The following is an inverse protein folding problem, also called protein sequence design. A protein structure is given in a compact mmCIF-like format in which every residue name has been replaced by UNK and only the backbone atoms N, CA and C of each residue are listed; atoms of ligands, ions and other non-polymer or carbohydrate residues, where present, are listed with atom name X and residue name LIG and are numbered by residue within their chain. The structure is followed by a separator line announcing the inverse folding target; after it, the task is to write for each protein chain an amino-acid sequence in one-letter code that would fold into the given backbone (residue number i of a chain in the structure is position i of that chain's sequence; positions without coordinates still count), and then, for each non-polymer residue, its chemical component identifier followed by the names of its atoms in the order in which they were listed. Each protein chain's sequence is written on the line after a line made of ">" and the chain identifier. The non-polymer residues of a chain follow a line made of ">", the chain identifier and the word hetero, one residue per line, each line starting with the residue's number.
data_IF_364893926346
#
_entry.id   IF_364893926346
#
_cell.length_a   1.000
_cell.length_b   1.000
_cell.length_c   1.000
_cell.angle_alpha   90.00
_cell.angle_beta   90.00
_cell.angle_gamma   90.00
#
_symmetry.space_group_name_H-M   'P 1'
#
loop_
_entity.id
_entity.type
_entity.pdbx_description
1 polymer ?
#
# COMPACT_ATOMS: atom_id res chain seq x y z
N UNK A 1 10.86 17.86 -37.81
CA UNK A 1 12.03 17.74 -36.37
C UNK A 1 10.86 17.92 -35.37
N UNK A 2 10.84 16.58 -35.45
CA UNK A 2 10.24 16.59 -33.78
C UNK A 2 11.04 16.51 -32.53
N UNK A 3 10.51 17.89 -31.86
CA UNK A 3 10.89 18.24 -30.69
C UNK A 3 10.95 17.23 -29.87
N UNK A 4 11.40 16.06 -29.15
CA UNK A 4 11.58 15.33 -28.41
C UNK A 4 11.92 16.27 -27.18
N UNK A 5 11.08 16.61 -26.51
CA UNK A 5 10.73 17.44 -25.57
C UNK A 5 11.48 16.08 -24.02
N UNK A 6 12.72 16.21 -23.13
CA UNK A 6 12.91 15.70 -22.48
C UNK A 6 11.92 16.14 -21.39
N UNK A 7 10.54 15.48 -21.13
CA UNK A 7 10.03 15.31 -20.45
C UNK A 7 10.60 14.19 -19.32
N UNK A 8 11.74 14.55 -18.37
CA UNK A 8 12.10 13.61 -17.29
C UNK A 8 10.30 13.24 -16.47
N UNK A 9 10.50 11.89 -16.79
CA UNK A 9 9.47 10.94 -16.45
C UNK A 9 9.30 10.95 -14.92
N UNK A 10 8.12 11.56 -14.23
CA UNK A 10 8.26 12.00 -12.78
C UNK A 10 8.43 11.09 -11.78
N UNK A 11 8.70 9.94 -12.20
CA UNK A 11 9.42 8.56 -11.64
C UNK A 11 10.66 8.76 -10.89
N UNK A 12 11.69 9.79 -12.28
CA UNK A 12 13.43 9.84 -11.88
C UNK A 12 13.23 10.84 -10.82
N UNK A 13 12.26 11.67 -11.39
CA UNK A 13 12.50 13.18 -10.52
C UNK A 13 12.07 12.62 -8.81
N UNK A 14 10.86 11.82 -8.37
CA UNK A 14 9.99 11.69 -7.26
C UNK A 14 11.40 10.42 -6.41
N UNK A 15 12.29 9.45 -7.06
CA UNK A 15 12.80 8.82 -6.62
C UNK A 15 14.28 9.69 -6.03
N UNK A 16 14.26 10.79 -6.46
CA UNK A 16 15.67 11.33 -6.31
C UNK A 16 15.72 12.28 -5.18
N UNK A 17 14.53 12.39 -4.90
CA UNK A 17 13.84 13.45 -3.88
C UNK A 17 14.73 12.67 -2.54
N UNK A 18 15.59 12.94 -1.57
CA UNK A 18 15.84 12.79 -0.09
C UNK A 18 14.80 13.16 0.79
N UNK A 19 14.22 12.15 1.21
CA UNK A 19 13.20 12.28 2.10
C UNK A 19 13.33 12.19 3.74
N UNK A 20 14.21 12.35 4.34
CA UNK A 20 15.30 11.64 5.48
C UNK A 20 14.70 12.52 6.49
N UNK A 21 14.74 14.20 5.97
CA UNK A 21 14.20 15.34 6.98
C UNK A 21 12.87 15.03 6.81
N UNK A 22 12.29 14.30 6.10
CA UNK A 22 10.40 14.60 6.23
C UNK A 22 10.15 13.05 7.09
N UNK A 23 11.24 12.04 7.28
CA UNK A 23 10.71 10.98 8.15
C UNK A 23 10.54 11.16 9.59
N UNK A 24 8.55 10.86 10.18
CA UNK A 24 8.91 10.51 11.43
C UNK A 24 9.08 9.18 11.91
N UNK A 25 9.24 9.64 12.88
CA UNK A 25 9.17 7.88 14.12
C UNK A 25 7.65 7.45 14.74
N UNK A 26 6.51 7.22 13.86
CA UNK A 26 5.41 6.97 14.37
C UNK A 26 5.44 5.62 15.40
N UNK A 27 5.61 5.60 16.68
CA UNK A 27 6.07 3.95 17.26
C UNK A 27 7.22 3.50 16.77
N UNK A 28 7.14 1.96 16.65
CA UNK A 28 8.32 1.32 15.81
C UNK A 28 8.98 1.29 14.38
N UNK A 29 8.06 2.21 13.42
CA UNK A 29 8.21 2.43 11.78
C UNK A 29 8.07 3.48 11.53
N UNK A 30 9.17 4.05 10.67
CA UNK A 30 9.41 4.79 10.04
C UNK A 30 7.99 5.80 9.03
N UNK A 31 7.45 6.95 9.01
CA UNK A 31 6.24 7.19 7.92
C UNK A 31 7.22 8.36 7.68
N UNK A 32 6.71 8.78 6.41
CA UNK A 32 6.80 10.03 5.67
C UNK A 32 6.05 10.85 5.64
N UNK A 33 5.85 12.20 6.36
CA UNK A 33 4.87 13.22 6.15
C UNK A 33 4.30 13.08 4.80
N UNK A 34 2.64 13.03 5.30
CA UNK A 34 1.65 13.21 4.43
C UNK A 34 1.88 14.14 3.48
N UNK A 35 1.91 15.69 4.11
CA UNK A 35 1.40 17.09 3.62
C UNK A 35 2.75 17.24 1.99
N UNK A 36 3.86 16.59 2.93
CA UNK A 36 5.12 16.69 2.19
C UNK A 36 5.27 15.55 0.88
N UNK A 37 4.30 14.44 1.06
CA UNK A 37 4.37 13.29 0.33
C UNK A 37 3.44 13.78 -1.25
N UNK A 38 2.51 14.63 -0.41
CA UNK A 38 1.46 15.01 -1.76
C UNK A 38 2.22 16.51 -2.54
N UNK A 39 2.99 17.16 -1.40
CA UNK A 39 3.53 18.20 -2.18
C UNK A 39 4.75 18.27 -3.43
N UNK A 40 5.62 17.36 -2.93
CA UNK A 40 6.52 16.62 -3.69
C UNK A 40 5.81 16.07 -4.80
N UNK A 41 4.73 15.34 -4.81
CA UNK A 41 3.71 14.69 -6.18
C UNK A 41 3.58 15.70 -7.05
N UNK A 42 2.77 16.55 -6.42
CA UNK A 42 2.01 17.61 -7.32
C UNK A 42 3.67 18.44 -8.14
N UNK A 43 4.16 19.11 -6.76
CA UNK A 43 5.66 19.43 -7.91
C UNK A 43 6.20 19.13 -8.73
N UNK A 44 6.11 17.56 -9.14
CA UNK A 44 6.42 16.34 -9.79
C UNK A 44 5.00 16.09 -11.27
N UNK A 45 4.12 16.17 -10.70
CA UNK A 45 2.72 15.90 -11.69
C UNK A 45 1.76 16.88 -11.12
N UNK A 46 1.45 18.32 -11.78
CA UNK A 46 0.57 19.43 -11.53
C UNK A 46 -0.72 18.44 -11.69
N UNK A 47 -1.06 17.76 -12.38
CA UNK A 47 -2.38 17.07 -12.74
C UNK A 47 -2.35 15.63 -12.16
N UNK A 48 -1.26 15.24 -11.56
CA UNK A 48 -1.41 13.76 -10.16
C UNK A 48 -2.93 13.81 -9.41
N UNK A 49 -3.73 13.00 -9.23
CA UNK A 49 -4.53 12.36 -8.69
C UNK A 49 -5.17 11.40 -7.93
N UNK A 50 -5.82 11.52 -6.69
CA UNK A 50 -5.80 10.27 -5.75
C UNK A 50 -6.90 9.85 -5.49
N UNK A 51 -7.43 8.86 -5.31
CA UNK A 51 -9.15 8.36 -4.79
C UNK A 51 -8.69 7.31 -3.76
N UNK A 52 -9.71 7.56 -2.63
CA UNK A 52 -10.01 6.05 -1.82
C UNK A 52 -10.95 5.59 -2.66
N UNK A 53 -10.91 4.46 -2.77
CA UNK A 53 -12.02 3.08 -3.33
C UNK A 53 -12.98 3.03 -2.08
N UNK A 54 -14.19 2.69 -2.67
CA UNK A 54 -15.23 2.47 -1.47
C UNK A 54 -15.67 1.26 -2.15
N UNK A 55 -16.31 0.41 -0.77
CA UNK A 55 -16.57 -0.66 -0.21
C UNK A 55 -17.78 -0.85 0.11
N UNK A 56 -18.78 -1.64 -0.70
CA UNK A 56 -20.52 -1.24 -0.59
C UNK A 56 -20.97 -0.19 0.17
N UNK A 57 -20.37 1.27 -0.58
CA UNK A 57 -20.44 2.61 -0.04
C UNK A 57 -19.66 2.96 1.24
N UNK A 58 -18.97 2.21 1.80
CA UNK A 58 -18.02 2.27 2.81
C UNK A 58 -16.43 2.68 2.29
N UNK A 59 -16.01 3.88 3.09
CA UNK A 59 -14.19 4.25 2.66
C UNK A 59 -13.46 3.08 3.21
N UNK A 60 -13.93 1.80 3.98
CA UNK A 60 -13.07 0.53 4.65
C UNK A 60 -13.22 -0.42 3.93
N UNK A 61 -13.13 -1.52 3.59
CA UNK A 61 -13.54 -2.90 3.74
C UNK A 61 -13.63 -3.28 5.12
N UNK A 62 -14.68 -4.39 5.23
CA UNK A 62 -14.95 -5.30 7.01
C UNK A 62 -14.84 -6.36 6.49
N UNK A 63 -14.30 -7.31 7.56
CA UNK A 63 -13.78 -9.04 6.94
C UNK A 63 -13.69 -9.43 8.13
N UNK A 64 -13.83 -10.69 8.24
CA UNK A 64 -13.27 -11.45 9.79
C UNK A 64 -11.74 -11.19 9.79
N UNK A 65 -10.80 -10.85 9.17
CA UNK A 65 -9.89 -10.65 9.36
C UNK A 65 -8.95 -9.19 9.72
N UNK A 66 -9.95 -8.58 9.97
CA UNK A 66 -10.24 -6.82 10.13
C UNK A 66 -10.17 -5.89 8.68
N UNK A 67 -9.43 -4.42 8.97
CA UNK A 67 -10.44 -3.66 8.12
C UNK A 67 -9.45 -3.11 7.16
N UNK A 68 -9.44 -2.82 6.21
CA UNK A 68 -8.65 -2.64 5.41
C UNK A 68 -9.23 -0.96 4.20
N UNK A 69 -8.37 -0.41 4.05
CA UNK A 69 -8.38 1.14 3.24
C UNK A 69 -7.89 0.91 2.32
N UNK A 70 -8.00 0.91 0.91
CA UNK A 70 -7.31 1.08 -0.64
C UNK A 70 -7.10 2.94 -1.24
N UNK A 71 -5.92 3.11 -1.32
CA UNK A 71 -6.24 4.36 -2.13
C UNK A 71 -5.16 4.22 -3.47
N UNK A 72 -6.53 4.63 -4.66
CA UNK A 72 -5.15 4.59 -6.07
C UNK A 72 -4.53 6.37 -6.16
N UNK A 73 -3.40 5.99 -6.54
CA UNK A 73 -3.06 7.56 -7.03
C UNK A 73 -2.30 7.55 -8.50
N UNK A 74 -3.01 8.59 -9.12
CA UNK A 74 -2.77 8.31 -10.34
C UNK A 74 -1.57 9.62 -10.71
N UNK A 75 -0.39 9.11 -11.91
CA UNK A 75 0.67 9.99 -12.10
C UNK A 75 0.59 9.64 -13.74
N UNK A 76 0.77 10.84 -14.56
CA UNK A 76 0.62 10.69 -15.80
C UNK A 76 -0.21 9.86 -16.52
N UNK A 77 -1.32 9.56 -16.47
CA UNK A 77 -2.19 7.90 -16.37
C UNK A 77 -1.91 6.79 -16.43
N UNK A 78 -0.81 6.71 -15.27
CA UNK A 78 -0.66 5.31 -14.16
C UNK A 78 -1.18 5.38 -12.72
N UNK A 79 -1.74 4.41 -12.30
CA UNK A 79 -2.98 4.31 -11.09
C UNK A 79 -2.74 3.05 -10.47
N UNK A 80 -1.36 3.11 -10.49
CA UNK A 80 -1.43 1.84 -8.75
C UNK A 80 -2.40 2.03 -7.87
N UNK A 81 -2.56 1.40 -7.26
CA UNK A 81 -3.36 1.20 -6.21
C UNK A 81 -2.69 0.37 -4.45
N UNK A 82 -2.89 0.78 -4.04
CA UNK A 82 -1.99 0.22 -2.17
C UNK A 82 -3.55 -0.14 -1.56
N UNK A 83 -4.01 -1.07 -1.35
CA UNK A 83 -4.23 -2.05 0.08
C UNK A 83 -3.53 -2.00 1.16
N UNK A 84 -4.27 -1.25 2.20
CA UNK A 84 -3.45 -1.17 4.15
C UNK A 84 -4.49 -1.44 4.80
N UNK A 85 -3.59 -1.97 5.51
CA UNK A 85 -4.49 -2.67 6.72
C UNK A 85 -4.94 -1.17 7.75
N UNK A 86 -6.00 -1.26 8.29
CA UNK A 86 -6.19 -0.68 9.49
C UNK A 86 -5.40 -1.24 11.04
N UNK A 87 -4.50 -0.48 11.42
CA UNK A 87 -3.54 -0.93 12.62
C UNK A 87 -3.63 0.61 13.94
N UNK A 88 -3.18 -0.35 14.87
CA UNK A 88 -3.34 0.61 16.23
C UNK A 88 -1.63 1.20 16.01
N UNK A 89 -1.54 1.88 16.91
CA UNK A 89 0.21 2.02 16.63
C UNK A 89 1.02 1.31 17.24
N UNK A 90 0.77 0.33 17.45
CA UNK A 90 1.73 -0.74 17.63
C UNK A 90 1.45 -1.59 16.79
N UNK A 91 0.85 -1.59 15.49
CA UNK A 91 0.84 -2.51 14.38
C UNK A 91 0.16 -3.67 14.35
N UNK A 92 -1.05 -3.49 15.46
CA UNK A 92 -1.78 -4.81 15.53
C UNK A 92 -2.93 -4.13 15.15
N UNK A 93 -4.35 -5.40 14.62
CA UNK A 93 -5.36 -5.14 13.92
C UNK A 93 -6.13 -4.75 14.97
N UNK A 94 -7.14 -3.90 14.48
CA UNK A 94 -8.27 -2.98 14.95
C UNK A 94 -9.46 -3.77 14.98
N UNK A 95 -10.17 -4.27 16.36
CA UNK A 95 -11.68 -4.94 16.05
C UNK A 95 -12.82 -3.96 15.92
N UNK A 96 -12.42 -2.94 16.28
CA UNK A 96 -13.86 -1.40 15.91
C UNK A 96 -12.77 -0.69 15.65
N UNK A 97 -12.73 -0.14 14.28
CA UNK A 97 -11.67 1.05 13.97
C UNK A 97 -12.50 2.47 14.54
N UNK A 98 -12.20 3.44 15.25
CA UNK A 98 -12.78 4.90 15.17
C UNK A 98 -12.71 5.54 13.80
N UNK A 99 -13.57 6.79 13.48
CA UNK A 99 -13.21 7.33 12.17
C UNK A 99 -11.83 8.21 12.15
N UNK A 100 -11.20 8.42 13.52
CA UNK A 100 -9.56 8.60 13.01
C UNK A 100 -8.71 7.76 13.25
N UNK A 101 -9.21 6.60 13.55
CA UNK A 101 -8.42 4.99 12.65
C UNK A 101 -8.11 4.70 11.34
N UNK A 102 -9.89 5.37 11.15
CA UNK A 102 -9.88 5.07 9.52
C UNK A 102 -9.46 6.12 8.41
N UNK A 103 -9.30 7.76 9.36
CA UNK A 103 -8.59 8.66 8.56
C UNK A 103 -7.52 8.50 8.16
N UNK A 104 -6.72 8.06 10.11
CA UNK A 104 -5.20 8.06 9.34
C UNK A 104 -4.81 6.75 9.02
N UNK A 105 -5.58 6.01 8.88
CA UNK A 105 -4.97 4.41 7.54
C UNK A 105 -5.14 4.96 6.16
N UNK A 106 -5.97 5.89 5.73
CA UNK A 106 -6.28 6.49 4.88
C UNK A 106 -4.96 7.17 4.52
N UNK A 107 -4.71 8.03 5.36
CA UNK A 107 -3.52 8.79 4.85
C UNK A 107 -2.17 8.09 4.99
N UNK A 108 -1.96 7.19 5.74
CA UNK A 108 -1.14 6.10 5.42
C UNK A 108 -0.67 5.50 4.05
N UNK A 109 -2.08 5.09 3.80
CA UNK A 109 -2.30 3.94 2.45
C UNK A 109 -1.73 5.08 1.37
N UNK A 110 -2.17 6.55 1.26
CA UNK A 110 -2.06 7.29 0.54
C UNK A 110 -1.00 7.67 0.21
N UNK A 111 -0.14 7.74 1.58
CA UNK A 111 1.51 7.96 1.11
C UNK A 111 2.42 6.72 0.71
N UNK A 112 1.89 5.40 1.38
CA UNK A 112 2.58 4.25 0.03
C UNK A 112 1.95 4.35 -0.57
N UNK A 113 0.87 4.41 -1.41
CA UNK A 113 0.04 4.67 -3.25
C UNK A 113 1.06 5.89 -3.89
N UNK A 114 1.52 7.21 -3.21
CA UNK A 114 2.36 7.96 -3.30
C UNK A 114 3.76 7.21 -3.77
N UNK A 115 4.32 6.54 -2.72
CA UNK A 115 5.81 5.66 -2.98
C UNK A 115 5.60 4.16 -4.21
N UNK A 116 4.80 3.94 -4.55
CA UNK A 116 4.64 3.20 -5.35
C UNK A 116 5.38 4.03 -6.90
N UNK A 117 5.01 5.36 -6.88
CA UNK A 117 5.50 6.35 -8.09
C UNK A 117 6.76 6.69 -7.35
N UNK A 118 7.32 5.61 -6.46
CA UNK A 118 9.15 6.19 -6.16
C UNK A 118 9.69 6.88 -5.43
N UNK A 119 8.47 8.02 -4.90
CA UNK A 119 8.91 9.06 -3.89
C UNK A 119 9.53 8.01 -2.79
N UNK A 120 10.26 8.08 -1.88
CA UNK A 120 10.53 7.74 -0.56
C UNK A 120 10.55 5.77 -0.30
N UNK A 121 10.05 5.16 -1.30
CA UNK A 121 10.29 3.99 -1.41
C UNK A 121 11.30 3.13 -0.72
N UNK A 122 12.03 3.60 -0.49
CA UNK A 122 13.80 3.05 0.51
C UNK A 122 12.58 3.33 1.85
N UNK A 123 12.11 3.98 2.50
CA UNK A 123 11.30 3.61 3.81
C UNK A 123 10.77 2.52 4.08
N UNK A 124 9.98 2.26 3.03
CA UNK A 124 8.98 0.77 3.10
C UNK A 124 10.19 -0.35 3.42
N UNK A 125 11.08 -0.03 2.87
CA UNK A 125 12.28 -1.27 2.18
C UNK A 125 12.71 -1.99 3.62
N UNK A 126 11.99 -3.20 4.34
CA UNK A 126 12.62 -3.82 5.21
C UNK A 126 11.29 -4.16 6.42
N UNK A 127 10.25 -3.44 6.03
CA UNK A 127 9.22 -3.26 6.83
C UNK A 127 8.26 -4.72 6.99
N UNK A 128 9.00 -5.63 6.45
CA UNK A 128 8.25 -6.93 5.96
C UNK A 128 9.73 -7.85 6.85
N UNK A 129 11.04 -7.54 6.98
CA UNK A 129 11.53 -8.35 7.72
C UNK A 129 11.16 -8.09 9.12
N UNK A 130 12.17 -9.62 9.64
CA UNK A 130 11.17 -9.85 11.13
C UNK A 130 12.34 -9.48 11.80
N UNK A 131 12.57 -8.54 12.79
CA UNK A 131 13.13 -7.55 13.79
C UNK A 131 14.91 -8.54 14.37
N UNK A 132 15.79 -8.17 13.74
CA UNK A 132 16.37 -9.17 14.06
C UNK A 132 17.59 -8.65 15.07
N UNK A 133 17.21 -7.76 15.69
CA UNK A 133 17.49 -6.86 17.04
C UNK A 133 16.99 -8.05 18.35
N UNK A 134 16.29 -8.91 18.01
CA UNK A 134 15.84 -9.52 19.21
C UNK A 134 16.68 -11.27 18.91
N UNK A 135 17.35 -11.59 17.84
CA UNK A 135 17.97 -13.01 17.83
C UNK A 135 19.37 -12.76 17.79
N UNK A 136 20.08 -12.17 18.98
CA UNK A 136 21.49 -12.49 18.96
C UNK A 136 22.63 -12.10 20.31
N UNK A 137 21.59 -12.48 21.51
CA UNK A 137 22.63 -12.09 22.86
C UNK A 137 22.75 -13.75 23.04
N UNK A 138 23.31 -14.71 22.16
CA UNK A 138 24.04 -15.79 22.63
C UNK A 138 25.56 -15.89 21.44
N UNK A 139 27.16 -15.61 22.16
CA UNK A 139 27.92 -16.49 21.57
C UNK A 139 29.04 -15.73 20.75
N UNK A 140 30.07 -14.85 21.23
CA UNK A 140 31.28 -15.40 20.55
C UNK A 140 31.87 -14.25 19.45
N UNK A 141 32.99 -13.37 19.93
CA UNK A 141 33.85 -12.90 19.49
C UNK A 141 34.79 -13.55 18.63
N UNK A 142 34.90 -13.16 17.31
CA UNK A 142 36.06 -13.94 16.45
C UNK A 142 35.91 -14.20 14.94
N UNK A 143 36.54 -13.00 14.65
CA UNK A 143 38.06 -13.01 13.01
C UNK A 143 37.47 -12.91 11.74
N UNK A 144 37.59 -11.94 11.22
CA UNK A 144 37.87 -11.83 10.05
C UNK A 144 37.86 -13.14 9.19
N UNK A 145 37.28 -12.58 8.14
CA UNK A 145 37.96 -13.96 6.49
C UNK A 145 37.12 -13.63 5.07
N UNK A 146 37.53 -13.27 4.69
CA UNK A 146 37.22 -12.97 3.05
C UNK A 146 36.76 -14.50 2.51
N UNK A 147 35.98 -14.18 1.47
CA UNK A 147 34.89 -15.55 0.85
C UNK A 147 33.65 -14.93 0.18
N UNK A 148 33.88 -14.62 -1.30
CA UNK A 148 32.13 -14.99 -2.39
C UNK A 148 32.21 -16.28 -2.13
N UNK A 149 30.67 -16.76 -2.36
CA UNK A 149 30.53 -17.50 -3.32
C UNK A 149 29.49 -17.38 -4.26
N UNK A 150 29.07 -17.33 -5.32
CA UNK A 150 28.43 -18.06 -5.95
C UNK A 150 26.87 -18.03 -6.21
N UNK A 151 25.96 -17.42 -7.25
CA UNK A 151 24.74 -17.48 -7.42
C UNK A 151 23.79 -18.88 -7.80
N UNK A 152 23.23 -19.65 -6.72
CA UNK A 152 22.83 -21.10 -7.14
C UNK A 152 21.27 -20.83 -7.79
N UNK A 153 20.76 -21.11 -8.61
CA UNK A 153 19.66 -21.33 -9.52
C UNK A 153 18.14 -21.48 -8.58
N UNK A 154 17.27 -20.20 -9.61
CA UNK A 154 15.90 -20.31 -9.28
C UNK A 154 15.26 -21.82 -9.19
N UNK A 155 14.82 -22.45 -8.52
CA UNK A 155 14.19 -23.87 -8.42
C UNK A 155 12.25 -23.19 -8.42
N UNK A 156 12.09 -23.68 -9.12
CA UNK A 156 10.55 -23.32 -9.76
C UNK A 156 9.85 -24.65 -8.69
N UNK A 157 8.74 -23.27 -8.22
CA UNK A 157 7.31 -23.38 -7.14
C UNK A 157 6.41 -24.27 -7.78
N UNK A 158 5.90 -25.57 -7.81
CA UNK A 158 4.69 -25.94 -8.64
C UNK A 158 3.11 -25.05 -8.02
N UNK A 159 2.44 -24.84 -9.01
CA UNK A 159 1.61 -23.89 -8.58
C UNK A 159 0.37 -24.91 -8.14
N UNK A 160 0.02 -25.65 -7.00
CA UNK A 160 -1.39 -26.51 -6.50
C UNK A 160 -2.61 -25.58 -7.46
N UNK A 161 -2.93 -26.53 -7.83
CA UNK A 161 -4.41 -25.84 -7.90
C UNK A 161 -5.79 -26.12 -7.17
N UNK A 162 -6.09 -24.77 -6.49
CA UNK A 162 -7.35 -25.20 -5.80
C UNK A 162 -8.79 -25.73 -6.31
N UNK A 163 -8.83 -27.32 -6.20
CA UNK A 163 -10.18 -27.78 -6.94
C UNK A 163 -11.50 -27.35 -6.16
N UNK A 164 -12.40 -26.56 -6.55
CA UNK A 164 -13.75 -25.92 -6.37
C UNK A 164 -14.42 -26.86 -6.29
N UNK A 165 -15.30 -27.90 -5.39
CA UNK A 165 -16.67 -28.12 -5.18
C UNK A 165 -17.84 -27.16 -5.57
N UNK A 166 -18.29 -27.30 -6.56
CA UNK A 166 -19.97 -26.41 -6.78
C UNK A 166 -20.68 -27.41 -5.62
N UNK A 167 -21.44 -26.88 -4.98
CA UNK A 167 -22.98 -26.60 -4.46
C UNK A 167 -24.03 -26.17 -5.38
N UNK A 168 -24.37 -27.14 -6.01
CA UNK A 168 -25.65 -26.61 -7.20
C UNK A 168 -27.15 -26.82 -5.95
N UNK A 169 -27.43 -25.81 -5.90
CA UNK A 169 -29.08 -25.18 -5.63
C UNK A 169 -29.99 -25.03 -6.38
N UNK A 170 -30.77 -25.24 -7.35
CA UNK A 170 -31.82 -24.94 -8.06
C UNK A 170 -32.96 -24.30 -6.93
N UNK A 171 -33.39 -23.27 -7.42
CA UNK A 171 -34.99 -23.23 -7.61
C UNK A 171 -36.06 -22.04 -7.71
N UNK A 172 -36.01 -21.56 -8.50
CA UNK A 172 -37.80 -20.38 -9.03
C UNK A 172 -38.34 -19.84 -8.33
N UNK A 173 -38.72 -18.60 -8.53
CA UNK A 173 -39.94 -17.99 -8.31
C UNK A 173 -39.58 -16.65 -8.94
N UNK A 174 -40.20 -15.96 -10.19
CA UNK A 174 -40.03 -14.49 -10.20
C UNK A 174 -41.40 -13.99 -9.13
N UNK A 175 -41.35 -12.41 -9.43
CA UNK A 175 -42.34 -11.25 -10.21
C UNK A 175 -41.71 -9.92 -10.00
N UNK A 176 -42.19 -9.46 -11.19
CA UNK A 176 -42.22 -8.01 -11.21
C UNK A 176 -42.01 -7.07 -9.97
N UNK A 177 -41.42 -6.19 -10.59
CA UNK A 177 -41.36 -4.83 -10.63
C UNK A 177 -41.79 -4.13 -9.31
N UNK A 178 -41.46 -2.73 -9.08
CA UNK A 178 -41.88 -1.69 -8.63
C UNK A 178 -40.37 -1.00 -8.51
N UNK A 179 -39.86 0.37 -9.05
CA UNK A 179 -39.30 1.61 -9.35
C UNK A 179 -39.89 2.26 -8.04
N UNK A 180 -39.55 3.12 -6.68
CA UNK A 180 -39.66 3.89 -6.23
C UNK A 180 -38.65 4.89 -6.51
N UNK A 181 -39.47 6.23 -7.25
CA UNK A 181 -38.55 7.49 -6.88
C UNK A 181 -38.46 7.66 -5.33
N UNK A 182 -37.14 8.10 -4.68
CA UNK A 182 -36.74 9.17 -3.86
C UNK A 182 -36.85 10.64 -4.31
N UNK A 183 -38.00 11.64 -3.88
CA UNK A 183 -37.69 12.95 -3.87
C UNK A 183 -37.05 13.68 -2.51
N UNK A 184 -35.77 13.84 -3.03
CA UNK A 184 -35.32 15.27 -2.09
C UNK A 184 -35.92 15.86 -1.80
N UNK A 185 -35.65 16.58 -0.47
CA UNK A 185 -36.22 17.67 -0.20
C UNK A 185 -34.81 18.31 0.28
#
# INVERSE_FOLDING_TARGET
>A
MENTSHATHPFRRLFQIDVSKHVEKKGLFPYLGWPFAVAQLRLADPDASWEVRFFDGLLYLSSELGFFVDVAVTVQGVTPSRMCRVLDNKNRPILAPTPFDIHTSIQHCQVKAIALHRLGLSIYAGEDLPDLENAGNTGNSGKTGEGSPEVGACGQAQAHRYSGQGHESANQGGSTGQSHECHCR
#
